data_IF_296330611699
#
_entry.id   IF_296330611699
#
_cell.length_a   1.000
_cell.length_b   1.000
_cell.length_c   1.000
_cell.angle_alpha   90.00
_cell.angle_beta   90.00
_cell.angle_gamma   90.00
#
_symmetry.space_group_name_H-M   'P 1'
#
loop_
_entity.id
_entity.type
_entity.pdbx_description
1 polymer ?
#
# COMPACT_ATOMS: atom_id res chain seq x y z
N UNK A 1 -9.84 -0.15 1.51
CA UNK A 1 -10.74 -0.52 1.63
C UNK A 1 -10.06 -2.54 0.84
N UNK A 2 -10.00 -3.55 1.16
CA UNK A 2 -9.44 -4.78 1.09
C UNK A 2 -10.53 -5.67 0.66
N UNK A 3 -11.76 -5.15 0.84
CA UNK A 3 -13.03 -6.33 0.90
C UNK A 3 -14.03 -5.66 0.24
N UNK A 4 -13.95 -5.74 -1.29
CA UNK A 4 -14.77 -5.82 -2.30
C UNK A 4 -16.42 -5.96 -2.25
N UNK A 5 -16.32 -6.27 -1.34
CA UNK A 5 -18.26 -5.96 -0.62
C UNK A 5 -18.58 -4.95 -0.19
N UNK A 6 -17.42 -4.37 0.70
CA UNK A 6 -17.86 -3.53 1.50
C UNK A 6 -17.81 -2.04 0.44
N UNK A 7 -17.55 -2.08 -0.95
CA UNK A 7 -17.15 -0.90 -2.05
C UNK A 7 -18.36 0.54 -1.29
N UNK A 8 -19.35 -0.42 -1.22
CA UNK A 8 -21.02 0.44 -1.41
C UNK A 8 -20.28 1.28 -0.39
N UNK A 9 -19.92 1.21 0.56
CA UNK A 9 -19.75 1.88 2.03
C UNK A 9 -18.53 3.16 1.99
N UNK A 10 -17.72 3.13 0.72
CA UNK A 10 -16.34 3.75 1.01
C UNK A 10 -17.02 5.12 0.49
N UNK A 11 -15.77 6.25 1.10
CA UNK A 11 -16.08 7.66 1.12
C UNK A 11 -15.77 8.06 -0.12
N UNK A 12 -15.21 6.85 -1.00
CA UNK A 12 -14.55 7.06 -2.23
C UNK A 12 -15.98 6.79 -3.51
N UNK A 13 -16.67 6.12 -3.48
CA UNK A 13 -17.68 6.05 -3.90
C UNK A 13 -18.55 7.40 -3.94
N UNK A 14 -18.93 7.39 -5.77
CA UNK A 14 -19.58 8.32 -5.83
C UNK A 14 -20.77 8.72 -5.23
N UNK A 15 -21.37 7.49 -4.68
CA UNK A 15 -22.62 8.10 -4.26
C UNK A 15 -22.95 8.16 -2.65
N UNK A 16 -21.50 8.01 -2.05
CA UNK A 16 -21.27 8.44 -0.78
C UNK A 16 -20.39 10.35 -0.82
N UNK A 17 -20.26 11.10 -2.01
CA UNK A 17 -20.23 12.04 -1.93
C UNK A 17 -19.95 13.02 -2.77
N UNK A 18 -20.18 14.30 -2.67
CA UNK A 18 -20.44 15.60 -3.93
C UNK A 18 -19.03 16.23 -4.06
N UNK A 19 -18.01 15.08 -4.24
CA UNK A 19 -17.12 15.87 -5.00
C UNK A 19 -16.70 15.70 -6.30
N UNK A 20 -17.26 14.23 -7.07
CA UNK A 20 -16.96 13.75 -8.43
C UNK A 20 -18.67 12.95 -8.50
N UNK A 21 -18.72 12.64 -9.70
CA UNK A 21 -20.19 11.93 -10.16
C UNK A 21 -19.35 10.20 -10.95
N UNK A 22 -20.24 9.56 -11.29
CA UNK A 22 -19.84 8.22 -11.71
C UNK A 22 -19.04 8.52 -12.89
N UNK A 23 -19.95 9.78 -13.59
CA UNK A 23 -19.03 9.41 -15.22
C UNK A 23 -17.70 10.50 -15.07
N UNK A 24 -17.36 11.36 -14.18
CA UNK A 24 -16.23 11.81 -13.86
C UNK A 24 -15.35 10.85 -13.71
N UNK A 25 -16.05 9.76 -12.22
CA UNK A 25 -14.82 8.66 -11.58
C UNK A 25 -14.41 7.86 -12.12
N UNK A 26 -15.37 7.67 -13.46
CA UNK A 26 -15.50 5.86 -14.08
C UNK A 26 -16.15 4.83 -13.00
N UNK A 27 -15.77 5.51 -11.87
CA UNK A 27 -16.52 4.30 -10.93
C UNK A 27 -18.34 3.76 -11.23
N UNK A 28 -18.04 2.63 -10.63
CA UNK A 28 -20.03 2.29 -10.21
C UNK A 28 -20.27 2.15 -9.12
N UNK A 29 -21.24 2.10 -8.37
CA UNK A 29 -21.50 1.89 -7.34
C UNK A 29 -21.37 0.78 -7.03
N UNK A 30 -21.63 -0.40 -7.86
CA UNK A 30 -21.70 -1.78 -7.24
C UNK A 30 -20.51 -2.29 -8.16
N UNK A 31 -19.59 -3.26 -8.06
CA UNK A 31 -19.04 -4.06 -8.58
C UNK A 31 -19.65 -5.22 -8.98
N UNK A 32 -19.96 -6.03 -9.71
CA UNK A 32 -20.38 -7.31 -10.00
C UNK A 32 -19.41 -8.29 -9.28
N UNK A 33 -18.51 -8.46 -9.16
CA UNK A 33 -17.42 -9.21 -8.73
C UNK A 33 -16.63 -8.80 -7.50
N UNK A 34 -16.88 -9.02 -6.21
CA UNK A 34 -15.87 -9.08 -5.17
C UNK A 34 -14.50 -8.54 -5.73
N UNK A 35 -14.03 -8.03 -5.48
CA UNK A 35 -12.25 -7.84 -5.95
C UNK A 35 -11.74 -7.40 -4.38
N UNK A 36 -11.22 -8.45 -3.47
CA UNK A 36 -10.92 -8.53 -2.66
C UNK A 36 -9.08 -8.03 -2.55
N UNK A 37 -8.37 -7.50 -1.45
CA UNK A 37 -7.16 -7.61 -1.33
C UNK A 37 -7.01 -6.23 -2.27
N UNK A 38 -7.40 -5.24 -2.28
CA UNK A 38 -6.58 -3.98 -3.24
C UNK A 38 -7.08 -4.33 -4.57
N UNK A 39 -8.06 -5.12 -5.38
CA UNK A 39 -8.24 -5.20 -6.36
C UNK A 39 -9.21 -4.57 -7.15
N UNK A 40 -9.76 -4.02 -6.71
CA UNK A 40 -10.69 -2.37 -6.90
C UNK A 40 -9.99 -1.39 -7.68
N UNK A 41 -11.09 -0.77 -9.03
CA UNK A 41 -10.55 0.27 -9.33
C UNK A 41 -9.48 1.51 -8.54
N UNK A 42 -10.42 2.13 -7.57
CA UNK A 42 -9.87 2.62 -6.56
C UNK A 42 -8.03 2.55 -6.65
N UNK A 43 -7.41 1.28 -6.70
CA UNK A 43 -6.09 1.21 -6.42
C UNK A 43 -5.55 0.89 -7.96
N UNK A 44 -5.98 1.58 -8.82
CA UNK A 44 -5.28 1.30 -9.72
C UNK A 44 -5.64 3.24 -10.52
N UNK A 45 -5.05 3.71 -9.52
CA UNK A 45 -6.05 5.52 -9.89
C UNK A 45 -4.71 6.03 -10.77
N UNK A 46 -3.32 5.76 -10.37
CA UNK A 46 -1.78 6.35 -10.86
C UNK A 46 -1.96 6.12 -11.96
N UNK A 47 -0.95 7.26 -12.42
CA UNK A 47 -0.21 7.56 -14.01
C UNK A 47 0.14 5.91 -14.36
N UNK A 48 1.11 5.19 -13.68
CA UNK A 48 1.44 4.42 -14.36
C UNK A 48 0.78 3.32 -14.51
N UNK A 49 -0.67 3.27 -13.76
CA UNK A 49 -1.69 2.13 -13.67
C UNK A 49 -3.16 3.07 -15.10
N UNK A 50 -4.50 3.21 -14.92
CA UNK A 50 -5.56 3.40 -15.56
C UNK A 50 -5.58 5.43 -15.57
N UNK A 51 -4.28 6.19 -14.85
CA UNK A 51 -4.31 7.45 -14.79
C UNK A 51 -5.75 8.51 -14.21
N UNK A 52 -6.11 7.47 -13.29
CA UNK A 52 -7.63 7.91 -12.70
C UNK A 52 -7.14 9.30 -11.84
N UNK A 53 -6.93 10.64 -12.62
CA UNK A 53 -6.61 11.91 -12.31
C UNK A 53 -7.87 12.44 -11.45
N UNK A 54 -9.11 12.37 -11.58
CA UNK A 54 -9.88 12.66 -10.91
C UNK A 54 -10.21 12.47 -9.30
N UNK A 55 -10.10 11.00 -9.18
CA UNK A 55 -10.38 10.64 -7.99
C UNK A 55 -8.49 10.71 -7.34
N UNK A 56 -7.33 10.68 -8.28
CA UNK A 56 -6.28 10.47 -7.65
C UNK A 56 -6.51 12.12 -7.52
N UNK A 57 -6.44 12.91 -7.47
CA UNK A 57 -6.62 14.39 -6.72
C UNK A 57 -7.00 14.29 -5.62
N UNK A 58 -8.35 13.39 -5.22
CA UNK A 58 -9.04 13.30 -3.97
C UNK A 58 -8.26 12.31 -2.90
N UNK A 59 -7.33 11.36 -3.72
CA UNK A 59 -6.32 10.58 -2.58
C UNK A 59 -5.65 11.30 -2.42
N UNK A 60 -4.83 12.27 -3.06
CA UNK A 60 -3.58 13.09 -3.21
C UNK A 60 -4.28 14.00 -1.25
N UNK A 61 -4.99 14.76 -1.90
CA UNK A 61 -5.79 15.56 -0.21
C UNK A 61 -6.02 14.71 0.65
N UNK A 62 -6.36 13.75 0.69
CA UNK A 62 -6.94 12.66 1.85
C UNK A 62 -5.30 12.15 2.48
N UNK A 63 -4.11 11.39 1.45
CA UNK A 63 -2.85 11.53 2.19
C UNK A 63 -2.15 13.03 2.48
N UNK A 64 -1.69 13.82 1.94
CA UNK A 64 -1.29 15.04 2.48
C UNK A 64 -2.12 15.93 3.47
N UNK A 65 -3.42 15.27 4.00
CA UNK A 65 -3.92 15.82 5.19
C UNK A 65 -3.68 14.78 6.27
N UNK A 66 -3.11 13.33 6.21
CA UNK A 66 -2.14 12.54 7.17
C UNK A 66 -1.44 13.27 7.23
N UNK A 67 -0.68 13.20 6.56
CA UNK A 67 0.78 13.92 6.36
C UNK A 67 1.06 15.10 6.90
N UNK A 68 0.29 16.14 7.21
CA UNK A 68 -0.11 17.72 8.07
C UNK A 68 0.06 16.85 9.51
N UNK A 69 -0.62 15.83 9.88
CA UNK A 69 -0.48 15.36 11.37
C UNK A 69 0.84 14.52 11.81
N UNK A 70 0.80 13.72 10.75
CA UNK A 70 2.19 12.68 10.88
C UNK A 70 3.16 12.99 10.89
N UNK A 71 3.72 13.88 10.30
CA UNK A 71 5.17 14.58 10.02
C UNK A 71 5.68 15.29 11.26
N UNK A 72 4.66 15.89 12.33
CA UNK A 72 5.09 16.33 13.60
C UNK A 72 5.88 15.48 14.05
N UNK A 73 5.63 14.07 13.87
CA UNK A 73 6.19 13.02 15.30
C UNK A 73 6.93 11.89 14.07
N UNK A 74 8.38 11.90 14.82
CA UNK A 74 9.42 10.93 14.38
C UNK A 74 9.38 9.80 14.58
N UNK A 75 8.25 9.50 15.10
CA UNK A 75 7.57 7.62 15.35
C UNK A 75 6.75 7.06 14.74
N UNK A 76 6.72 7.79 13.51
CA UNK A 76 5.91 6.89 12.47
C UNK A 76 6.15 6.30 11.69
N UNK A 77 5.71 5.21 11.40
CA UNK A 77 5.92 4.33 10.43
C UNK A 77 4.77 4.42 9.54
N UNK A 78 5.16 4.01 8.17
CA UNK A 78 4.28 4.33 6.78
C UNK A 78 4.32 2.61 6.20
N UNK A 79 2.76 2.39 6.26
CA UNK A 79 2.70 1.01 5.01
C UNK A 79 1.73 1.32 4.51
N UNK A 80 2.25 1.13 3.31
CA UNK A 80 0.87 1.79 1.41
C UNK A 80 -0.28 1.38 1.58
N UNK A 81 -0.07 0.05 2.00
CA UNK A 81 -1.43 -1.08 1.65
C UNK A 81 -1.59 -1.73 2.89
N UNK A 82 -2.44 -2.56 3.09
CA UNK A 82 -2.75 -3.88 4.20
C UNK A 82 -3.34 -4.67 3.78
N UNK A 83 -2.02 -5.80 3.77
CA UNK A 83 -2.73 -7.16 3.19
C UNK A 83 -3.04 -7.60 1.02
N UNK A 84 -2.06 -6.12 0.63
CA UNK A 84 -2.42 -6.73 -0.52
C UNK A 84 -1.88 -7.61 -1.76
N UNK A 85 -2.63 -7.76 -2.26
CA UNK A 85 -2.42 -8.40 -3.55
C UNK A 85 -3.18 -7.92 -4.83
N UNK A 86 -2.86 -6.27 -4.61
CA UNK A 86 -2.33 -5.39 -5.85
C UNK A 86 -1.52 -5.37 -6.65
N UNK A 87 -1.18 -4.10 -7.45
CA UNK A 87 0.01 -3.97 -8.41
C UNK A 87 1.15 -3.43 -7.58
N UNK A 88 2.14 -3.47 -7.62
CA UNK A 88 3.66 -2.92 -6.88
C UNK A 88 3.36 -1.41 -7.28
N UNK A 89 2.84 -1.00 -8.94
CA UNK A 89 2.99 0.42 -9.03
C UNK A 89 1.99 1.01 -8.03
N UNK A 90 0.73 0.56 -7.80
CA UNK A 90 0.12 1.10 -6.22
C UNK A 90 1.11 2.13 -5.64
N UNK A 91 1.73 1.01 -4.71
CA UNK A 91 2.29 1.19 -3.15
C UNK A 91 4.16 1.86 -3.80
N UNK A 92 4.23 1.86 -4.73
CA UNK A 92 6.02 2.52 -5.26
C UNK A 92 5.09 4.02 -5.42
N UNK A 93 3.96 4.06 -6.12
CA UNK A 93 3.72 5.55 -6.17
C UNK A 93 3.43 5.96 -4.93
N UNK A 94 2.37 5.62 -4.39
CA UNK A 94 2.73 6.52 -2.43
C UNK A 94 3.48 6.54 -1.92
N UNK A 95 4.15 5.38 -1.91
CA UNK A 95 5.72 5.37 -1.06
C UNK A 95 6.92 6.58 -1.74
N UNK A 96 6.59 6.94 -2.86
CA UNK A 96 7.53 7.71 -3.79
C UNK A 96 6.94 9.24 -3.21
N UNK A 97 5.52 9.31 -3.25
CA UNK A 97 4.88 10.41 -3.22
C UNK A 97 4.99 11.26 -1.49
N UNK A 98 4.38 10.31 -0.42
CA UNK A 98 4.97 10.62 0.60
C UNK A 98 6.21 11.19 1.10
N UNK A 99 7.27 10.36 0.56
CA UNK A 99 8.39 10.55 1.05
C UNK A 99 9.36 11.90 0.31
N UNK A 100 8.46 12.34 -0.88
CA UNK A 100 9.39 13.35 -1.64
C UNK A 100 8.14 14.52 -0.72
N UNK A 101 6.61 14.44 0.24
CA UNK A 101 6.11 15.60 0.50
C UNK A 101 7.13 15.61 1.89
N UNK A 102 7.16 14.20 2.41
CA UNK A 102 7.99 14.49 3.96
C UNK A 102 9.78 15.24 3.66
N UNK A 103 10.38 15.07 2.37
CA UNK A 103 11.60 15.82 2.27
C UNK A 103 11.36 17.54 2.14
N UNK A 104 10.37 17.63 1.37
CA UNK A 104 10.06 18.89 1.56
C UNK A 104 9.94 19.61 2.79
N UNK A 105 9.14 19.28 3.83
CA UNK A 105 9.26 18.93 4.96
C UNK A 105 10.42 19.53 6.07
N UNK A 106 11.76 18.99 5.35
CA UNK A 106 12.96 18.74 5.81
C UNK A 106 13.10 17.22 6.95
N UNK A 107 11.68 16.00 6.64
CA UNK A 107 11.57 15.30 7.59
C UNK A 107 11.83 13.94 6.40
N UNK A 108 12.40 13.15 7.58
CA UNK A 108 12.56 11.82 7.25
C UNK A 108 11.73 10.83 7.70
N UNK A 109 11.46 10.05 7.00
CA UNK A 109 10.01 8.74 7.41
C UNK A 109 10.54 7.19 6.13
N UNK A 110 9.81 6.40 7.04
CA UNK A 110 10.01 5.03 6.45
C UNK A 110 8.88 4.65 6.19
N UNK A 111 9.15 3.84 5.28
CA UNK A 111 7.80 3.33 4.20
C UNK A 111 7.97 1.50 4.09
N UNK A 112 7.11 0.93 4.00
CA UNK A 112 7.61 -0.53 3.60
C UNK A 112 5.93 -0.81 2.90
N UNK A 113 5.59 -1.66 2.45
CA UNK A 113 4.09 -2.30 1.98
C UNK A 113 3.99 -3.70 2.61
N UNK A 114 2.93 -4.12 2.77
CA UNK A 114 2.31 -5.28 3.65
C UNK A 114 1.63 -6.53 2.22
N UNK A 115 2.21 -6.79 2.21
CA UNK A 115 1.93 -7.86 1.18
C UNK A 115 0.66 -9.13 1.93
N UNK A 116 -0.35 -9.82 0.69
CA UNK A 116 -1.40 -10.13 1.39
C UNK A 116 -0.93 -11.87 1.25
N UNK A 117 0.09 -12.08 1.01
CA UNK A 117 0.36 -13.81 0.49
C UNK A 117 1.08 -14.37 2.15
N UNK A 118 0.56 -15.27 2.56
CA UNK A 118 0.73 -15.92 3.71
C UNK A 118 2.32 -16.83 3.75
N UNK A 119 2.93 -16.93 2.68
CA UNK A 119 4.16 -17.35 2.10
C UNK A 119 4.83 -16.48 1.89
N UNK A 120 5.41 -15.77 3.30
CA UNK A 120 6.95 -15.24 2.36
C UNK A 120 8.02 -15.32 1.43
N UNK A 121 8.18 -16.66 0.96
CA UNK A 121 8.89 -17.16 0.10
C UNK A 121 8.55 -16.72 -1.41
N UNK A 122 6.66 -16.12 -1.63
CA UNK A 122 6.77 -16.01 -3.01
C UNK A 122 7.21 -14.54 -3.57
N UNK A 123 6.69 -14.78 -4.82
CA UNK A 123 7.25 -13.31 -5.90
C UNK A 123 6.82 -12.19 -4.92
N UNK A 124 5.69 -12.72 -4.76
CA UNK A 124 5.27 -10.83 -4.15
C UNK A 124 6.02 -10.23 -3.23
N UNK A 125 6.22 -10.99 -2.09
CA UNK A 125 7.39 -10.17 -1.09
C UNK A 125 8.26 -9.73 -1.45
N UNK A 126 9.24 -10.50 -2.38
CA UNK A 126 10.43 -9.74 -3.30
C UNK A 126 9.97 -8.47 -3.70
N UNK A 127 8.85 -8.38 -4.31
CA UNK A 127 8.44 -6.48 -4.62
C UNK A 127 9.05 -5.46 -3.70
N UNK A 128 8.88 -6.05 -2.27
CA UNK A 128 9.51 -4.73 -1.18
C UNK A 128 11.06 -5.68 -0.88
N UNK A 129 11.46 -6.69 -0.79
CA UNK A 129 12.59 -6.98 -0.81
C UNK A 129 13.74 -6.09 -1.89
N UNK A 130 13.05 -6.59 -2.81
CA UNK A 130 13.72 -6.18 -4.47
C UNK A 130 13.82 -4.70 -4.69
N UNK A 131 13.30 -4.04 -4.04
CA UNK A 131 13.34 -2.03 -4.10
C UNK A 131 13.47 -1.54 -2.49
N UNK A 132 14.81 -1.96 -2.06
CA UNK A 132 15.20 -0.92 -1.02
C UNK A 132 15.89 0.24 -1.55
N UNK A 133 15.66 0.48 -2.47
CA UNK A 133 15.28 2.13 -3.20
C UNK A 133 13.88 3.09 -2.57
N UNK A 134 12.89 2.12 -2.69
CA UNK A 134 11.76 2.54 -2.57
C UNK A 134 11.25 2.54 -1.18
N UNK A 135 11.40 1.54 -0.63
CA UNK A 135 11.06 0.90 0.64
C UNK A 135 12.27 0.60 1.39
N UNK A 136 12.02 1.35 2.77
CA UNK A 136 13.43 1.16 4.43
C UNK A 136 13.37 0.30 4.93
N UNK A 137 11.91 -0.59 5.07
CA UNK A 137 12.58 -1.40 5.82
C UNK A 137 11.26 -2.82 5.21
N UNK A 138 10.91 -4.05 5.42
CA UNK A 138 10.31 -5.41 5.08
C UNK A 138 9.17 -5.46 6.22
N UNK A 139 7.81 -5.57 5.50
CA UNK A 139 6.92 -6.20 5.91
C UNK A 139 6.76 -7.63 6.51
N UNK A 140 6.83 -8.60 7.14
CA UNK A 140 6.55 -10.08 6.53
C UNK A 140 5.82 -10.83 7.87
N UNK A 141 4.94 -9.68 7.91
CA UNK A 141 3.83 -10.20 9.61
C UNK A 141 2.83 -11.30 8.93
N UNK A 142 2.70 -11.40 7.51
CA UNK A 142 1.76 -12.54 7.18
C UNK A 142 2.60 -13.84 7.33
N UNK A 143 3.78 -14.39 7.59
CA UNK A 143 4.35 -15.05 8.24
C UNK A 143 3.49 -15.64 9.57
N UNK A 144 2.96 -14.76 10.14
CA UNK A 144 2.39 -15.37 11.18
C UNK A 144 1.18 -16.27 11.13
N UNK A 145 0.89 -16.34 9.78
CA UNK A 145 -0.09 -17.32 9.80
C UNK A 145 0.22 -19.05 9.67
N UNK A 146 2.08 -18.55 9.48
CA UNK A 146 2.93 -20.42 9.58
C UNK A 146 3.04 -20.51 11.32
N UNK A 147 3.20 -21.78 11.14
CA UNK A 147 3.70 -21.89 12.78
C UNK A 147 4.72 -23.03 12.67
N UNK A 148 5.71 -23.19 13.68
CA UNK A 148 6.67 -24.23 14.17
C UNK A 148 8.07 -23.98 13.34
N UNK A 149 8.53 -25.04 12.75
CA UNK A 149 9.76 -24.51 11.63
C UNK A 149 9.55 -24.05 10.62
N UNK A 150 7.97 -24.17 10.10
CA UNK A 150 8.02 -23.43 8.87
C UNK A 150 7.88 -21.80 8.66
N UNK A 151 7.33 -21.39 10.16
CA UNK A 151 7.78 -19.53 10.47
C UNK A 151 9.06 -19.54 10.67
N UNK A 152 9.79 -20.39 11.49
CA UNK A 152 10.64 -19.70 11.68
C UNK A 152 12.04 -19.80 10.60
N UNK A 153 11.87 -21.18 9.43
CA UNK A 153 12.50 -20.91 7.96
C UNK A 153 12.47 -19.80 7.01
N UNK A 154 10.62 -19.46 7.00
CA UNK A 154 10.57 -18.43 6.69
C UNK A 154 10.97 -16.90 7.07
N UNK A 155 11.13 -17.03 8.16
CA UNK A 155 11.68 -15.84 8.80
C UNK A 155 13.51 -15.44 8.40
N UNK A 156 13.31 -16.57 8.76
CA UNK A 156 15.42 -16.90 8.19
C UNK A 156 15.82 -16.64 6.89
N UNK A 157 14.74 -17.06 5.91
CA UNK A 157 14.92 -16.42 4.61
C UNK A 157 15.12 -15.04 3.85
N UNK A 158 14.09 -14.18 4.48
CA UNK A 158 13.60 -13.36 4.47
C UNK A 158 15.03 -12.48 5.22
N UNK A 159 15.71 -13.05 6.25
CA UNK A 159 17.06 -11.81 6.89
C UNK A 159 18.05 -12.38 6.07
N UNK A 160 18.27 -13.64 5.70
CA UNK A 160 19.41 -13.97 4.81
C UNK A 160 19.36 -12.94 3.17
N UNK A 161 17.80 -13.13 2.48
CA UNK A 161 17.79 -12.56 1.72
C UNK A 161 18.42 -10.95 1.48
N UNK A 162 18.43 -10.22 2.98
CA UNK A 162 18.40 -9.28 3.13
C UNK A 162 20.13 -8.80 3.40
N UNK A 163 20.64 -10.04 3.76
CA UNK A 163 21.90 -9.80 4.35
C UNK A 163 23.02 -9.31 3.49
N UNK A 164 22.70 -8.65 2.26
CA UNK A 164 23.52 -7.91 1.68
C UNK A 164 23.52 -6.51 1.25
N UNK A 165 21.77 -6.31 2.14
CA UNK A 165 21.79 -4.85 2.25
C UNK A 165 20.58 -5.01 3.38
N UNK A 166 20.73 -4.67 4.70
CA UNK A 166 20.32 -4.95 5.59
C UNK A 166 19.29 -3.83 5.98
N UNK A 167 18.09 -4.24 6.32
CA UNK A 167 16.94 -3.39 6.38
C UNK A 167 15.89 -3.77 7.96
N UNK A 168 15.76 -3.27 8.60
CA UNK A 168 14.79 -3.73 9.33
C UNK A 168 13.70 -4.36 9.08
N UNK A 169 13.52 -5.24 9.72
CA UNK A 169 12.31 -6.55 9.47
C UNK A 169 11.08 -6.63 10.28
N UNK A 170 9.63 -6.08 10.34
CA UNK A 170 8.69 -5.96 11.26
C UNK A 170 7.83 -7.20 10.71
#
# INVERSE_FOLDING_TARGET
>A
DYMGDTWHLQPYNPRNNITYTFQESGFVERYPEPAYHNKQPFFFTTPGQRNNHVVLHYQKRFVDKILEYTLRYDHVLYCMDNETNGEEEWGRYWATYIKHRAEKEGRKIFVTEMWGDWDITTEEHRRTFDHLDVYDFVDVSQNNHQSGQKHWDQFLLARNYLAKHPRPIN
#
